data_IF_546603300377
#
_entry.id   IF_546603300377
#
_cell.length_a   1.000
_cell.length_b   1.000
_cell.length_c   1.000
_cell.angle_alpha   90.00
_cell.angle_beta   90.00
_cell.angle_gamma   90.00
#
_symmetry.space_group_name_H-M   'P 1'
#
loop_
_entity.id
_entity.type
_entity.pdbx_description
1 polymer ?
#
# COMPACT_ATOMS: atom_id res chain seq x y z
N UNK A 1 16.61 18.36 8.87
CA UNK A 1 16.95 19.72 8.66
C UNK A 1 17.99 19.87 7.48
N UNK A 2 17.61 19.81 6.10
CA UNK A 2 18.11 19.42 5.41
C UNK A 2 19.05 20.83 4.53
N UNK A 3 20.28 20.26 5.14
CA UNK A 3 20.88 22.50 4.70
C UNK A 3 21.30 21.84 3.22
N UNK A 4 20.49 22.87 1.73
CA UNK A 4 21.05 23.11 0.74
C UNK A 4 22.36 24.24 0.74
N UNK A 5 23.26 23.19 0.35
CA UNK A 5 24.52 24.45 -0.21
C UNK A 5 24.34 25.13 -1.19
N UNK A 6 24.81 26.54 -1.22
CA UNK A 6 25.10 27.33 -1.91
C UNK A 6 26.04 27.01 -3.14
N UNK A 7 25.36 26.88 -4.59
CA UNK A 7 26.07 26.41 -5.67
C UNK A 7 27.48 27.59 -5.51
N UNK A 8 28.62 27.44 -5.52
CA UNK A 8 29.70 28.93 -5.80
C UNK A 8 30.28 28.22 -7.02
N UNK A 9 30.50 28.91 -8.59
CA UNK A 9 30.70 28.72 -9.41
C UNK A 9 32.52 29.15 -9.41
N UNK A 10 32.56 28.05 -10.12
CA UNK A 10 34.45 28.54 -10.17
C UNK A 10 35.56 27.67 -9.41
N UNK A 11 35.20 26.17 -9.58
CA UNK A 11 36.24 25.21 -9.13
C UNK A 11 35.54 23.82 -10.08
N UNK A 12 36.60 23.80 -11.30
CA UNK A 12 36.60 23.07 -12.64
C UNK A 12 37.79 21.54 -11.85
N UNK A 13 37.30 21.13 -11.11
CA UNK A 13 37.53 19.27 -10.36
C UNK A 13 36.81 18.36 -10.84
N UNK A 14 37.57 17.76 -11.77
CA UNK A 14 36.87 16.78 -12.43
C UNK A 14 36.35 15.61 -11.21
N UNK A 15 36.97 15.74 -10.28
CA UNK A 15 36.96 14.53 -8.80
C UNK A 15 35.48 15.17 -8.43
N UNK A 16 34.47 16.54 -8.31
CA UNK A 16 34.00 16.87 -7.70
C UNK A 16 32.85 16.21 -8.38
N UNK A 17 32.43 14.91 -8.71
CA UNK A 17 31.51 14.19 -8.78
C UNK A 17 30.70 14.13 -7.93
N UNK A 18 29.24 14.98 -7.67
CA UNK A 18 28.46 14.66 -6.73
C UNK A 18 28.45 13.53 -6.13
N UNK A 19 29.17 13.12 -5.19
CA UNK A 19 29.00 12.06 -4.13
C UNK A 19 27.24 12.27 -3.80
N UNK A 20 26.13 11.48 -4.32
CA UNK A 20 24.90 11.53 -4.12
C UNK A 20 25.03 10.84 -2.28
N UNK A 21 24.22 11.41 -1.40
CA UNK A 21 24.24 10.63 -0.44
C UNK A 21 23.87 9.44 -0.28
N UNK A 22 24.91 8.46 0.24
CA UNK A 22 24.42 6.68 0.29
C UNK A 22 22.92 6.81 1.10
N UNK A 23 22.46 6.23 0.24
CA UNK A 23 21.28 5.60 0.65
C UNK A 23 21.14 4.67 1.37
N UNK A 24 20.37 4.44 2.42
CA UNK A 24 21.08 3.92 3.27
C UNK A 24 20.06 2.44 2.85
N UNK A 25 20.49 1.08 3.85
CA UNK A 25 20.42 -0.02 3.38
C UNK A 25 18.33 0.00 3.52
N UNK A 26 17.86 -0.98 3.22
CA UNK A 26 16.38 -1.47 4.17
C UNK A 26 16.69 -1.45 5.31
N UNK A 27 15.38 -1.03 6.01
CA UNK A 27 15.92 -1.01 7.64
C UNK A 27 14.85 -2.01 8.13
N UNK A 28 15.17 -2.92 8.66
CA UNK A 28 13.91 -3.88 9.54
C UNK A 28 12.75 -2.80 10.20
N UNK A 29 11.98 -3.75 9.84
CA UNK A 29 10.46 -3.00 10.81
C UNK A 29 10.98 -3.41 12.13
N UNK A 30 10.84 -2.63 13.20
CA UNK A 30 10.87 -2.79 14.43
C UNK A 30 9.96 -3.89 14.91
N UNK A 31 10.67 -4.34 15.82
CA UNK A 31 10.17 -6.08 16.47
C UNK A 31 8.77 -5.63 17.31
N UNK A 32 8.04 -6.73 16.92
CA UNK A 32 6.77 -6.66 17.72
C UNK A 32 6.76 -7.54 18.19
N UNK A 33 5.95 -7.64 19.89
CA UNK A 33 5.82 -8.41 20.60
C UNK A 33 5.37 -9.76 20.15
N UNK A 34 3.92 -9.70 19.44
CA UNK A 34 3.86 -11.42 18.14
C UNK A 34 4.03 -10.03 16.84
N UNK A 35 4.61 -11.17 16.10
CA UNK A 35 4.97 -10.95 14.35
C UNK A 35 3.66 -11.09 13.95
N UNK A 36 3.49 -9.95 12.98
CA UNK A 36 2.32 -10.12 12.23
C UNK A 36 2.91 -10.72 10.79
N UNK A 37 1.47 -10.55 10.12
CA UNK A 37 1.41 -11.53 8.52
C UNK A 37 2.49 -11.09 7.98
N UNK A 38 2.87 -9.27 7.68
CA UNK A 38 3.41 -8.51 6.95
C UNK A 38 4.90 -8.25 7.34
N UNK A 39 5.30 -8.84 8.81
CA UNK A 39 6.41 -8.80 9.41
C UNK A 39 7.37 -10.24 8.81
N UNK A 40 6.20 -10.82 8.30
CA UNK A 40 7.28 -12.30 8.32
C UNK A 40 6.99 -12.38 6.38
N UNK A 41 6.29 -11.80 5.72
CA UNK A 41 6.37 -11.42 4.34
C UNK A 41 6.89 -10.50 3.66
N UNK A 42 7.06 -9.39 4.34
CA UNK A 42 7.85 -8.50 3.86
C UNK A 42 8.89 -7.56 5.32
N UNK A 43 9.81 -8.38 5.28
CA UNK A 43 10.31 -7.81 7.31
C UNK A 43 11.02 -6.33 6.88
N UNK A 44 11.53 -6.14 5.59
CA UNK A 44 12.58 -5.60 5.42
C UNK A 44 11.31 -4.08 4.78
N UNK A 45 11.63 -2.62 4.21
CA UNK A 45 11.30 -2.27 3.66
C UNK A 45 12.27 -0.73 3.43
N UNK A 46 12.09 -0.23 2.51
CA UNK A 46 12.46 1.69 2.30
C UNK A 46 11.51 2.77 2.89
N UNK A 47 10.49 2.62 2.62
CA UNK A 47 9.26 3.12 3.10
C UNK A 47 8.08 2.79 3.20
N UNK A 48 7.45 3.08 3.85
CA UNK A 48 6.18 3.02 4.24
C UNK A 48 5.17 3.59 5.44
N UNK A 49 4.15 3.68 5.76
CA UNK A 49 3.38 4.13 7.02
C UNK A 49 2.35 3.33 7.36
N UNK A 50 1.94 4.02 8.87
CA UNK A 50 0.81 3.49 9.29
C UNK A 50 -0.76 3.94 9.41
N UNK A 51 -1.54 3.47 9.10
CA UNK A 51 -2.66 4.45 9.50
C UNK A 51 -4.07 3.80 10.26
N UNK A 52 -4.55 4.32 11.09
CA UNK A 52 -5.56 3.89 12.04
C UNK A 52 -6.57 4.31 11.65
N UNK A 53 -7.85 3.77 11.83
CA UNK A 53 -9.65 3.94 12.04
C UNK A 53 -10.26 3.17 12.79
N UNK A 54 -11.32 3.63 13.48
CA UNK A 54 -11.91 2.82 14.66
C UNK A 54 -13.33 3.12 13.66
N UNK A 55 -14.14 1.39 14.06
CA UNK A 55 -15.37 1.21 13.15
C UNK A 55 -16.15 0.72 13.89
N UNK A 56 -17.53 1.30 14.08
CA UNK A 56 -18.45 0.71 14.66
C UNK A 56 -19.35 -0.25 14.05
N UNK A 57 -18.38 -1.55 14.30
CA UNK A 57 -18.74 -3.29 14.21
C UNK A 57 -17.83 -3.71 14.07
N UNK A 58 -18.27 -5.35 14.41
CA UNK A 58 -17.20 -6.82 14.71
C UNK A 58 -16.46 -6.07 13.45
N UNK A 59 -15.16 -7.39 13.78
CA UNK A 59 -14.20 -7.67 12.81
C UNK A 59 -14.55 -8.02 11.18
N UNK A 60 -16.00 -9.40 11.74
CA UNK A 60 -16.38 -10.08 10.51
C UNK A 60 -17.01 -8.87 9.61
N UNK A 61 -17.75 -8.19 9.90
CA UNK A 61 -18.95 -7.04 9.41
C UNK A 61 -17.45 -6.21 8.89
N UNK A 62 -16.38 -5.90 9.69
CA UNK A 62 -15.21 -5.28 8.80
C UNK A 62 -14.44 -5.67 7.67
N UNK A 63 -14.15 -7.12 8.14
CA UNK A 63 -13.33 -7.36 6.59
C UNK A 63 -14.33 -7.90 5.30
N UNK A 64 -16.02 -8.24 6.11
CA UNK A 64 -16.56 -8.74 4.91
C UNK A 64 -16.65 -7.33 4.15
N UNK A 65 -16.97 -6.27 4.50
CA UNK A 65 -17.06 -4.65 3.99
C UNK A 65 -15.87 -3.74 3.41
N UNK A 66 -14.65 -4.46 3.72
CA UNK A 66 -13.49 -4.44 3.14
C UNK A 66 -13.17 -5.05 1.93
N UNK A 67 -13.51 -6.41 2.00
CA UNK A 67 -13.49 -7.55 0.32
C UNK A 67 -14.47 -7.12 -0.48
N UNK A 68 -15.88 -5.87 -0.05
CA UNK A 68 -16.99 -5.90 -1.17
C UNK A 68 -16.77 -4.08 -1.16
N UNK A 69 -15.93 -3.34 -0.93
CA UNK A 69 -15.75 -2.25 -1.31
C UNK A 69 -15.60 -1.99 -2.63
N UNK A 70 -16.37 -1.19 -3.47
CA UNK A 70 -16.36 -1.39 -5.14
C UNK A 70 -15.32 0.24 -5.35
N UNK A 71 -14.84 0.24 -6.42
CA UNK A 71 -14.57 1.42 -7.30
C UNK A 71 -15.09 2.63 -6.68
N UNK A 72 -16.49 2.71 -7.24
CA UNK A 72 -17.80 3.57 -6.74
C UNK A 72 -17.93 4.20 -5.82
N UNK A 73 -17.66 3.48 -4.44
CA UNK A 73 -17.80 4.00 -3.05
C UNK A 73 -16.29 4.60 -2.91
N UNK A 74 -15.42 4.86 -3.44
CA UNK A 74 -14.24 5.60 -3.19
C UNK A 74 -13.96 6.41 -3.84
N UNK A 75 -14.41 7.67 -2.78
CA UNK A 75 -14.56 9.14 -3.24
C UNK A 75 -13.58 9.47 -3.88
N UNK A 76 -13.63 10.10 -5.14
CA UNK A 76 -12.27 10.72 -6.06
C UNK A 76 -11.13 9.70 -6.63
N UNK A 77 -11.30 8.55 -7.13
CA UNK A 77 -11.27 7.61 -8.23
C UNK A 77 -11.27 8.16 -9.39
N UNK A 78 -12.47 8.40 -9.63
CA UNK A 78 -12.75 9.03 -11.17
C UNK A 78 -11.87 10.33 -11.03
N UNK A 79 -11.39 11.08 -10.32
CA UNK A 79 -11.01 12.00 -10.57
C UNK A 79 -9.57 11.53 -11.24
N UNK A 80 -8.77 10.71 -10.51
CA UNK A 80 -7.42 10.29 -10.69
C UNK A 80 -7.36 9.42 -11.70
N UNK A 81 -8.79 8.80 -11.96
CA UNK A 81 -9.03 7.72 -13.70
C UNK A 81 -8.75 8.63 -14.95
N UNK A 82 -8.78 9.91 -14.61
CA UNK A 82 -9.13 11.20 -15.54
C UNK A 82 -7.50 11.74 -15.77
N UNK A 83 -6.90 12.03 -14.55
CA UNK A 83 -5.42 12.04 -14.53
C UNK A 83 -4.38 10.84 -15.29
N UNK A 84 -4.63 9.98 -15.94
CA UNK A 84 -3.86 8.91 -16.27
C UNK A 84 -3.24 7.96 -15.79
N UNK A 85 -4.06 8.18 -14.41
CA UNK A 85 -4.35 6.35 -13.45
C UNK A 85 -5.08 5.69 -14.44
N UNK A 86 -5.04 4.72 -15.40
CA UNK A 86 -5.72 3.13 -15.69
C UNK A 86 -5.18 2.55 -14.48
N UNK A 87 -6.15 1.81 -13.52
CA UNK A 87 -6.09 0.69 -12.97
C UNK A 87 -5.39 -0.73 -14.20
N UNK A 88 -4.20 -1.12 -14.10
CA UNK A 88 -3.76 -2.17 -15.19
C UNK A 88 -4.81 -2.79 -15.47
N UNK A 89 -5.58 -2.75 -15.75
CA UNK A 89 -6.99 -3.04 -16.34
C UNK A 89 -6.64 -4.23 -17.88
N UNK A 90 -6.72 -5.37 -17.90
CA UNK A 90 -7.31 -6.40 -18.75
C UNK A 90 -8.35 -5.50 -19.20
N UNK A 91 -8.94 -5.45 -21.00
CA UNK A 91 -10.40 -5.00 -21.10
C UNK A 91 -11.19 -6.56 -20.88
N UNK A 92 -12.10 -6.71 -20.14
CA UNK A 92 -12.97 -7.16 -19.44
C UNK A 92 -14.40 -6.18 -19.89
N UNK A 93 -15.06 -6.64 -21.04
CA UNK A 93 -16.09 -6.44 -20.80
C UNK A 93 -17.21 -6.57 -19.15
N UNK A 94 -17.34 -5.41 -18.54
CA UNK A 94 -17.92 -5.46 -17.58
C UNK A 94 -18.11 -4.39 -16.61
N UNK A 95 -19.46 -3.74 -16.20
CA UNK A 95 -19.32 -2.63 -15.66
C UNK A 95 -17.86 -2.27 -14.76
N UNK A 96 -16.75 -1.52 -14.74
CA UNK A 96 -15.92 -1.39 -14.42
C UNK A 96 -16.17 -1.23 -12.81
N UNK A 97 -17.37 -0.44 -12.71
CA UNK A 97 -17.76 0.37 -11.34
C UNK A 97 -18.31 -0.76 -10.36
N UNK A 98 -18.42 -2.00 -10.72
CA UNK A 98 -19.00 -3.04 -10.00
C UNK A 98 -18.02 -3.98 -8.97
N UNK A 99 -16.60 -3.95 -9.47
CA UNK A 99 -15.79 -4.67 -9.02
C UNK A 99 -15.46 -4.40 -7.92
N UNK A 100 -14.54 -4.77 -6.73
CA UNK A 100 -14.27 -4.45 -5.84
C UNK A 100 -12.78 -3.85 -6.21
N UNK A 101 -12.32 -3.38 -5.19
CA UNK A 101 -10.99 -2.52 -4.98
C UNK A 101 -10.00 -3.80 -5.52
N UNK A 102 -10.34 -4.71 -4.80
CA UNK A 102 -8.98 -5.30 -4.40
C UNK A 102 -9.43 -5.89 -6.37
N UNK A 103 -10.54 -6.67 -7.10
CA UNK A 103 -10.46 -6.86 -8.22
C UNK A 103 -10.02 -6.33 -9.09
N UNK A 104 -10.45 -4.67 -8.89
CA UNK A 104 -9.75 -3.97 -9.85
C UNK A 104 -8.52 -3.72 -9.78
N UNK A 105 -7.61 -3.58 -8.84
CA UNK A 105 -6.22 -3.48 -8.52
C UNK A 105 -5.42 -4.39 -8.81
N UNK A 106 -5.66 -5.39 -9.06
CA UNK A 106 -5.09 -6.54 -9.27
C UNK A 106 -3.97 -7.04 -8.54
N UNK A 107 -5.21 -6.55 -7.05
CA UNK A 107 -4.07 -7.55 -5.86
C UNK A 107 -3.79 -8.84 -5.47
N UNK A 108 -2.67 -9.19 -5.77
CA UNK A 108 -1.73 -10.42 -4.91
C UNK A 108 -2.87 -10.95 -3.36
N UNK A 109 -3.56 -11.77 -2.97
CA UNK A 109 -3.58 -12.34 -1.66
C UNK A 109 -2.32 -12.85 -1.07
N UNK A 110 -1.57 -12.08 -0.25
CA UNK A 110 -0.69 -12.92 0.29
C UNK A 110 -0.77 -13.62 2.13
N UNK A 111 -1.55 -13.53 2.30
CA UNK A 111 -2.17 -14.30 3.42
C UNK A 111 -3.18 -13.55 3.97
N UNK A 112 -3.80 -14.62 4.54
CA UNK A 112 -5.09 -13.74 5.96
C UNK A 112 -4.97 -15.03 6.81
N UNK A 113 -4.82 -14.40 8.42
CA UNK A 113 -5.43 -14.61 9.90
C UNK A 113 -7.38 -14.78 9.71
N UNK A 114 -8.10 -15.38 10.01
CA UNK A 114 -9.67 -14.80 9.82
C UNK A 114 -9.63 -13.58 10.48
N UNK A 115 -10.23 -12.77 10.38
CA UNK A 115 -10.66 -11.58 10.95
C UNK A 115 -10.01 -10.90 12.19
N UNK A 116 -8.71 -11.32 11.71
CA UNK A 116 -7.43 -10.80 12.24
C UNK A 116 -6.18 -10.03 11.69
N UNK A 117 -5.83 -10.56 10.52
CA UNK A 117 -5.55 -10.14 9.28
C UNK A 117 -5.69 -10.26 8.13
N UNK A 118 -5.78 -9.36 7.13
CA UNK A 118 -5.47 -9.61 5.72
C UNK A 118 -4.40 -9.50 5.13
N UNK A 119 -3.34 -9.93 4.45
CA UNK A 119 -2.13 -8.81 3.36
C UNK A 119 -2.43 -9.03 1.65
N UNK A 120 -2.36 -8.29 1.39
CA UNK A 120 -2.01 -8.15 0.16
C UNK A 120 -0.91 -7.69 -0.83
N UNK A 121 -0.47 -7.53 -1.43
CA UNK A 121 0.40 -7.09 -2.58
C UNK A 121 0.80 -6.94 -3.88
N UNK A 122 1.68 -6.22 -4.14
CA UNK A 122 2.07 -5.86 -5.71
C UNK A 122 3.62 -5.69 -6.00
N UNK A 123 3.85 -6.56 -7.57
CA UNK A 123 5.46 -6.42 -7.66
C UNK A 123 4.97 -5.35 -8.77
N UNK A 124 6.18 -3.82 -8.86
CA UNK A 124 5.64 -3.19 -10.29
C UNK A 124 6.82 -2.10 -10.78
N UNK A 125 6.83 -1.35 -11.50
CA UNK A 125 7.71 0.50 -11.45
C UNK A 125 6.86 1.08 -10.44
N UNK A 126 6.54 1.22 -9.23
CA UNK A 126 5.52 1.81 -8.75
C UNK A 126 5.73 2.88 -8.22
N UNK A 127 7.28 3.65 -8.02
CA UNK A 127 7.62 4.90 -8.30
C UNK A 127 7.05 6.00 -9.17
N UNK A 128 6.66 5.01 -10.67
CA UNK A 128 6.76 5.80 -11.76
C UNK A 128 5.20 5.79 -12.05
N UNK A 129 4.69 6.99 -11.83
CA UNK A 129 3.41 7.25 -11.57
C UNK A 129 2.64 6.89 -13.78
N UNK A 130 3.55 7.26 -14.51
CA UNK A 130 3.32 7.51 -15.91
C UNK A 130 3.63 6.60 -16.71
N UNK A 131 4.47 5.71 -16.45
CA UNK A 131 4.60 3.87 -16.68
C UNK A 131 4.70 3.11 -15.59
N UNK A 132 3.81 3.12 -14.78
CA UNK A 132 3.65 1.89 -14.32
C UNK A 132 3.23 0.34 -14.26
N UNK A 133 3.92 -0.52 -14.85
CA UNK A 133 3.88 -1.58 -15.04
C UNK A 133 3.74 -2.31 -13.77
N UNK A 134 2.76 -3.29 -13.48
CA UNK A 134 2.84 -4.58 -12.42
C UNK A 134 2.92 -5.46 -13.26
N UNK A 135 4.07 -6.14 -12.28
CA UNK A 135 4.06 -7.93 -12.86
C UNK A 135 2.59 -8.73 -12.05
N UNK A 136 1.79 -9.72 -13.00
CA UNK A 136 1.59 -10.82 -12.41
C UNK A 136 2.04 -11.77 -11.86
N UNK A 137 1.75 -12.04 -10.78
CA UNK A 137 2.23 -13.40 -10.36
C UNK A 137 1.57 -13.71 -9.37
N UNK A 138 1.67 -15.05 -9.71
CA UNK A 138 0.77 -16.49 -9.21
C UNK A 138 0.55 -16.65 -7.62
N UNK A 139 1.06 -16.50 -7.05
CA UNK A 139 1.10 -16.84 -5.40
C UNK A 139 2.31 -15.98 -4.88
N UNK A 140 2.17 -16.32 -3.02
CA UNK A 140 2.93 -15.71 -1.97
C UNK A 140 4.17 -15.97 -2.26
N UNK A 141 4.50 -17.18 -2.64
CA UNK A 141 6.09 -17.76 -2.56
C UNK A 141 6.87 -17.44 -4.20
N UNK A 142 6.28 -16.72 -4.88
CA UNK A 142 6.63 -16.02 -6.09
C UNK A 142 6.97 -14.26 -5.58
N UNK A 143 6.31 -14.05 -4.94
CA UNK A 143 6.08 -12.43 -4.66
C UNK A 143 7.48 -12.40 -3.69
N UNK A 144 7.36 -13.37 -2.55
CA UNK A 144 9.11 -13.56 -1.57
C UNK A 144 9.93 -14.07 -2.95
N UNK A 145 10.01 -14.66 -3.62
CA UNK A 145 11.64 -14.72 -4.20
C UNK A 145 11.52 -13.77 -4.88
N UNK A 146 10.34 -13.10 -5.77
CA UNK A 146 11.28 -11.80 -6.96
C UNK A 146 12.17 -11.18 -6.26
N UNK A 147 12.86 -10.59 -7.01
CA UNK A 147 14.33 -9.92 -6.97
C UNK A 147 14.82 -9.42 -8.05
N UNK A 148 13.92 -9.10 -9.34
CA UNK A 148 14.89 -8.26 -9.95
C UNK A 148 14.74 -6.79 -9.87
N UNK A 149 16.00 -6.56 -10.34
CA UNK A 149 16.38 -5.11 -10.53
C UNK A 149 15.19 -4.25 -11.16
N UNK A 150 15.02 -2.92 -10.55
CA UNK A 150 14.17 -1.70 -11.65
C UNK A 150 12.30 -2.23 -10.89
N UNK A 151 12.08 -3.14 -9.59
CA UNK A 151 11.30 -3.26 -9.65
C UNK A 151 10.87 -2.82 -7.83
N UNK A 152 9.84 -2.97 -7.91
CA UNK A 152 9.68 -2.66 -6.49
C UNK A 152 8.29 -3.41 -5.70
N UNK A 153 8.44 -3.99 -4.35
CA UNK A 153 7.14 -4.75 -4.07
C UNK A 153 6.77 -3.81 -2.94
N UNK A 154 5.28 -3.53 -2.68
CA UNK A 154 4.66 -3.25 -2.01
C UNK A 154 3.80 -4.37 -1.27
N UNK A 155 3.78 -4.17 -0.12
CA UNK A 155 2.96 -4.94 0.86
C UNK A 155 2.01 -4.20 1.39
N UNK A 156 0.65 -4.70 1.57
CA UNK A 156 -0.03 -3.57 2.24
C UNK A 156 -1.22 -5.01 3.48
N UNK A 157 -0.88 -4.49 4.70
CA UNK A 157 -1.79 -5.41 5.67
C UNK A 157 -2.84 -4.71 6.40
N UNK A 158 -3.63 -4.87 6.82
CA UNK A 158 -5.34 -4.86 7.03
C UNK A 158 -5.26 -5.81 8.30
N UNK A 159 -4.96 -5.12 9.43
CA UNK A 159 -5.11 -5.45 10.56
C UNK A 159 -6.55 -5.19 12.04
N UNK A 160 -7.07 -5.99 12.24
CA UNK A 160 -8.06 -5.62 12.81
C UNK A 160 -7.96 -6.01 14.47
N UNK A 161 -8.47 -5.36 15.28
CA UNK A 161 -8.53 -5.40 17.19
C UNK A 161 -9.81 -4.89 17.48
N UNK A 162 -10.41 -5.95 18.08
CA UNK A 162 -11.44 -5.99 18.92
C UNK A 162 -11.22 -4.89 19.57
N UNK A 163 -12.30 -3.98 20.14
CA UNK A 163 -12.25 -3.18 21.72
C UNK A 163 -13.46 -3.55 22.18
N UNK A 164 -12.63 -2.99 23.75
CA UNK A 164 -14.09 -3.59 24.84
C UNK A 164 -15.45 -2.72 24.63
N UNK A 165 -15.98 -1.86 23.76
CA UNK A 165 -16.81 -1.05 23.25
C UNK A 165 -17.56 -1.83 22.39
N UNK A 166 -16.90 -3.09 21.79
CA UNK A 166 -17.63 -3.72 20.71
C UNK A 166 -16.98 -3.38 19.16
N UNK A 167 -16.70 -2.05 19.46
CA UNK A 167 -15.73 -1.46 17.83
C UNK A 167 -14.50 -2.04 17.02
N UNK A 168 -14.01 -1.95 16.49
CA UNK A 168 -13.01 -2.53 15.42
C UNK A 168 -12.16 -1.40 15.19
N UNK A 169 -10.73 -1.63 15.82
CA UNK A 169 -9.64 -0.79 15.24
C UNK A 169 -9.21 -1.44 14.36
N UNK A 170 -8.93 -0.98 13.48
CA UNK A 170 -8.14 -1.43 11.65
C UNK A 170 -7.05 -0.40 11.73
N UNK A 171 -5.88 -1.08 12.03
CA UNK A 171 -4.29 -0.60 11.30
C UNK A 171 -4.23 -0.90 10.09
N UNK A 172 -3.60 -0.14 9.11
CA UNK A 172 -2.80 -0.23 7.91
C UNK A 172 -1.70 -0.32 8.23
N UNK A 173 -1.16 -1.44 7.84
CA UNK A 173 0.41 -1.20 7.35
C UNK A 173 1.39 -1.34 5.94
N UNK A 174 1.72 -0.52 5.66
CA UNK A 174 2.12 -0.55 3.86
C UNK A 174 3.28 -0.35 4.04
N UNK A 175 4.26 -1.05 3.27
CA UNK A 175 5.67 -1.53 3.08
C UNK A 175 5.71 -1.53 1.61
N UNK A 176 7.10 -0.44 1.38
CA UNK A 176 7.50 -0.92 -0.18
C UNK A 176 8.74 -0.87 -0.16
N UNK A 177 9.08 -1.77 -0.24
CA UNK A 177 10.90 -2.61 -0.87
C UNK A 177 11.53 -2.55 -2.58
N UNK A 178 12.14 -1.53 -2.43
CA UNK A 178 13.39 -1.25 -4.02
C UNK A 178 14.00 -2.34 -4.25
N UNK A 179 13.82 -2.98 -5.16
CA UNK A 179 14.66 -4.12 -5.88
C UNK A 179 15.63 -3.78 -6.70
N UNK A 180 16.83 -3.07 -6.17
CA UNK A 180 18.25 -2.37 -6.50
C UNK A 180 18.55 -1.01 -6.03
N UNK A 181 19.59 -0.56 -6.02
CA UNK A 181 20.35 0.75 -5.61
C UNK A 181 19.40 2.22 -6.34
N UNK A 182 19.40 1.77 -8.38
CA UNK A 182 18.91 2.66 -8.41
C UNK A 182 17.56 3.09 -8.27
N UNK A 183 16.53 2.15 -8.16
CA UNK A 183 15.21 2.12 -7.80
C UNK A 183 14.95 2.20 -6.44
N UNK A 184 15.56 2.05 -5.56
CA UNK A 184 15.66 2.97 -3.96
C UNK A 184 15.97 4.12 -4.40
N UNK A 185 16.50 4.88 -4.73
CA UNK A 185 16.60 6.62 -5.11
C UNK A 185 15.89 6.82 -5.79
N UNK A 186 15.01 6.24 -6.72
CA UNK A 186 13.67 6.28 -7.40
C UNK A 186 12.44 7.00 -6.22
N UNK A 187 12.51 5.69 -5.61
CA UNK A 187 11.34 5.12 -4.72
C UNK A 187 11.23 6.57 -3.79
N UNK A 188 12.73 6.70 -2.90
CA UNK A 188 12.91 7.50 -2.44
C UNK A 188 12.38 9.16 -2.84
N UNK A 189 12.83 9.50 -3.70
CA UNK A 189 12.45 10.63 -4.16
C UNK A 189 11.10 11.01 -4.03
N UNK A 190 10.31 9.82 -5.27
CA UNK A 190 8.79 9.79 -5.20
C UNK A 190 8.16 9.59 -3.96
N UNK A 191 8.24 9.08 -3.10
CA UNK A 191 8.08 8.84 -1.62
C UNK A 191 8.03 10.37 -0.86
N UNK A 192 9.01 11.24 -1.28
CA UNK A 192 8.77 12.60 -0.71
C UNK A 192 8.50 13.59 -1.82
N UNK A 193 7.36 12.97 -3.14
CA UNK A 193 6.99 14.17 -3.86
C UNK A 193 4.92 13.73 -3.46
N UNK A 194 4.55 14.25 -4.47
CA UNK A 194 3.22 14.22 -4.23
C UNK A 194 2.69 12.61 -4.79
N UNK A 195 3.73 11.65 -5.11
CA UNK A 195 3.21 10.04 -5.94
C UNK A 195 2.79 9.76 -3.89
N UNK A 196 3.90 9.69 -3.11
CA UNK A 196 3.33 9.74 -1.51
C UNK A 196 1.94 9.96 -1.44
N UNK A 197 1.43 11.31 -1.51
CA UNK A 197 0.26 11.51 -0.64
C UNK A 197 -0.73 10.79 -1.47
N UNK A 198 -0.53 10.62 -2.80
CA UNK A 198 -1.73 9.83 -3.24
C UNK A 198 -2.00 8.79 -2.78
N UNK A 199 -1.01 8.10 -2.30
CA UNK A 199 -1.30 6.24 -2.55
C UNK A 199 -1.89 6.42 -0.80
N UNK A 200 -1.65 7.60 -0.34
CA UNK A 200 -2.01 7.61 1.25
C UNK A 200 -4.00 8.30 1.24
N UNK A 201 -4.03 8.80 0.05
CA UNK A 201 -5.39 9.27 0.31
C UNK A 201 -5.85 8.27 -0.65
N UNK A 202 -5.76 7.46 -1.04
CA UNK A 202 -6.39 5.85 -2.02
C UNK A 202 -6.27 4.79 -0.11
N UNK A 203 -5.96 4.84 0.37
CA UNK A 203 -6.07 4.00 1.49
C UNK A 203 -6.75 4.64 2.45
N UNK A 204 -7.24 5.92 2.54
CA UNK A 204 -7.53 6.83 3.65
C UNK A 204 -9.12 6.81 3.14
N UNK A 205 -9.24 7.26 1.91
CA UNK A 205 -11.22 6.82 0.80
C UNK A 205 -11.48 5.12 0.54
N UNK A 206 -10.56 4.26 0.65
CA UNK A 206 -10.92 3.32 0.80
C UNK A 206 -11.31 2.69 2.33
N UNK A 207 -10.70 2.92 3.36
CA UNK A 207 -11.11 2.67 4.63
C UNK A 207 -12.41 3.55 4.83
N UNK A 208 -12.45 4.79 4.86
CA UNK A 208 -13.82 5.59 4.66
C UNK A 208 -14.99 4.80 4.12
N UNK A 209 -14.80 4.54 3.15
CA UNK A 209 -15.88 3.31 2.13
C UNK A 209 -16.07 2.26 2.89
N UNK A 210 -14.76 1.82 3.58
CA UNK A 210 -15.36 0.70 4.35
C UNK A 210 -16.11 0.70 5.59
N UNK A 211 -15.74 1.68 6.38
CA UNK A 211 -16.26 2.38 7.45
C UNK A 211 -17.98 2.40 7.55
N UNK A 212 -18.26 3.24 6.37
CA UNK A 212 -19.14 3.25 5.85
C UNK A 212 -20.42 2.30 5.80
N UNK A 213 -19.64 1.47 4.93
CA UNK A 213 -20.62 0.23 4.68
C UNK A 213 -20.44 -0.84 5.61
N UNK A 214 -19.54 -0.86 6.96
CA UNK A 214 -20.16 -1.91 7.53
C UNK A 214 -20.48 -1.00 8.56
N UNK A 215 -20.89 0.45 9.04
CA UNK A 215 -21.76 0.90 10.06
C UNK A 215 -23.05 0.79 9.89
N UNK A 216 -23.32 0.63 8.22
CA UNK A 216 -24.30 0.43 7.51
C UNK A 216 -24.84 -0.73 7.48
N UNK A 217 -24.85 -1.98 7.54
CA UNK A 217 -24.74 -3.51 7.68
C UNK A 217 -25.78 -3.25 8.47
N UNK A 218 -26.77 -4.05 8.70
CA UNK A 218 -27.99 -4.53 9.83
C UNK A 218 -27.33 -5.36 11.07
N UNK A 219 -27.45 -4.54 11.88
CA UNK A 219 -26.37 -5.30 13.29
C UNK A 219 -27.58 -6.79 13.26
N UNK A 220 -27.02 -7.67 12.99
CA UNK A 220 -27.15 -9.17 12.86
C UNK A 220 -26.92 -9.55 14.45
N UNK A 221 -28.41 -8.98 15.13
CA UNK A 221 -28.33 -9.34 16.45
C UNK A 221 -27.84 -11.11 16.90
N UNK A 222 -26.79 -11.54 17.28
CA UNK A 222 -26.53 -12.88 17.44
C UNK A 222 -27.78 -12.92 18.33
N UNK A 223 -28.88 -13.49 18.15
CA UNK A 223 -29.57 -14.30 19.07
C UNK A 223 -28.49 -15.92 19.21
N UNK A 224 -28.42 -16.18 20.47
CA UNK A 224 -27.81 -17.21 20.80
C UNK A 224 -28.78 -18.59 21.50
#
# INVERSE_FOLDING_TARGET
MVTLRRFIPGHDDPDDMWVLPEIPAPKPHPARPEPTLIDRILPCHDVGGVTKVTIDASPQIVFEALRNVTLDEIRGIPLLARLGHRPGGVPGEGNASARTFLQATNALPLGETPDRECVIGYVGTLHDLRDRRLVDLPDLFTFMRFNDPGYEKLAISFQATSLPDGRTRILVDHRTLALGPSTRRKLTLAWYSLASWYGRLVLQQLLAATKRRAESAPHRTQES
#
